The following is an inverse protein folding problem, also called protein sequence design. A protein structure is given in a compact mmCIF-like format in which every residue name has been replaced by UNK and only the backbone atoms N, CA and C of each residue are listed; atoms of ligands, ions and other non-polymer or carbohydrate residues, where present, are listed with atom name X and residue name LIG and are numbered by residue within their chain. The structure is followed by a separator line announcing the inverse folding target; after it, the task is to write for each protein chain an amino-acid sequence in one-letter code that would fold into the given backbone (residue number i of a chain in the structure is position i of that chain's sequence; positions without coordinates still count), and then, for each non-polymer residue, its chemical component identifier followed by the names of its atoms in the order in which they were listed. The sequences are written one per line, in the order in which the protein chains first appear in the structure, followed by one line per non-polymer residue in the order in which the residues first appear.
data_IF_761079579966
#
_entry.id   IF_761079579966
#
_cell.length_a   1.000
_cell.length_b   1.000
_cell.length_c   1.000
_cell.angle_alpha   90.00
_cell.angle_beta   90.00
_cell.angle_gamma   90.00
#
_symmetry.space_group_name_H-M   'P 1'
#
loop_
_entity.id
_entity.type
_entity.pdbx_description
1 polymer ?
#
# COMPACT_ATOMS: atom_id res chain seq x y z
N UNK A 1 29.81 16.29 36.89
CA UNK A 1 28.31 16.53 36.45
C UNK A 1 28.78 16.11 34.73
N UNK A 2 27.37 14.99 34.37
CA UNK A 2 27.39 14.69 32.85
C UNK A 2 26.72 15.67 32.42
N UNK A 3 27.67 15.81 30.53
CA UNK A 3 27.14 16.88 30.11
C UNK A 3 25.45 16.19 29.44
N UNK A 4 24.76 16.74 29.51
CA UNK A 4 23.10 16.44 28.99
C UNK A 4 23.38 16.63 27.66
N UNK A 5 23.58 15.53 26.72
CA UNK A 5 23.57 16.00 25.05
C UNK A 5 22.76 15.29 24.53
N UNK A 6 21.47 16.38 24.66
CA UNK A 6 20.46 15.76 23.77
C UNK A 6 20.34 15.70 22.32
N UNK A 7 19.93 14.84 22.13
CA UNK A 7 20.02 14.15 20.53
C UNK A 7 18.99 15.58 20.42
N UNK A 8 19.51 16.68 19.41
CA UNK A 8 18.60 17.44 18.76
C UNK A 8 17.63 16.54 17.72
N UNK A 9 16.22 16.15 17.90
CA UNK A 9 15.82 15.67 16.42
C UNK A 9 16.02 16.38 15.06
N UNK A 10 16.76 16.26 14.57
CA UNK A 10 16.65 16.63 13.20
C UNK A 10 14.78 16.50 12.48
N UNK A 11 14.59 17.68 12.73
CA UNK A 11 12.84 18.02 12.23
C UNK A 11 13.18 17.41 10.86
N UNK A 12 12.56 16.64 10.14
CA UNK A 12 12.59 16.49 8.80
C UNK A 12 12.11 17.67 8.33
N UNK A 13 12.51 18.68 7.30
CA UNK A 13 12.05 19.59 6.46
C UNK A 13 11.70 18.85 5.12
N UNK A 14 9.67 19.08 4.90
CA UNK A 14 9.74 18.45 3.61
C UNK A 14 9.25 20.17 2.59
N UNK A 15 9.79 19.62 1.23
CA UNK A 15 9.35 20.55 0.17
C UNK A 15 8.28 19.96 0.04
N UNK A 16 6.74 21.22 -0.37
CA UNK A 16 5.54 20.74 -0.74
C UNK A 16 5.08 21.84 -1.77
N UNK A 17 4.46 21.53 -2.87
CA UNK A 17 4.18 22.13 -3.88
C UNK A 17 2.71 21.47 -4.30
N UNK A 18 1.68 22.34 -4.86
CA UNK A 18 0.79 21.86 -5.39
C UNK A 18 0.48 21.99 -7.19
N UNK A 19 0.58 21.52 -7.90
CA UNK A 19 0.03 22.02 -9.68
C UNK A 19 -0.94 22.62 -9.86
N UNK A 20 -0.96 23.24 -10.70
CA UNK A 20 -2.19 23.67 -11.67
C UNK A 20 -3.55 22.71 -11.82
N UNK A 21 -3.10 21.97 -12.01
CA UNK A 21 -3.96 20.40 -12.34
C UNK A 21 -4.60 19.76 -10.92
N UNK A 22 -3.87 20.41 -9.98
CA UNK A 22 -4.41 19.60 -8.10
C UNK A 22 -3.35 18.63 -7.38
N UNK A 23 -2.35 18.37 -8.32
CA UNK A 23 -1.45 16.88 -8.35
C UNK A 23 -0.64 18.05 -6.88
N UNK A 24 -0.46 16.85 -5.49
CA UNK A 24 0.39 17.70 -4.38
C UNK A 24 1.40 17.11 -4.52
N UNK A 25 2.71 17.48 -4.55
CA UNK A 25 4.19 17.25 -4.71
C UNK A 25 4.77 17.62 -2.87
N UNK A 26 5.32 16.42 -2.42
CA UNK A 26 6.17 16.09 -1.65
C UNK A 26 7.56 15.75 -1.11
N UNK A 27 8.59 16.61 -1.29
CA UNK A 27 9.88 16.21 -1.23
C UNK A 27 10.53 16.33 -0.07
N UNK A 28 11.11 15.05 0.20
CA UNK A 28 12.14 15.34 1.15
C UNK A 28 13.73 15.00 1.06
N UNK A 29 14.46 16.21 1.07
CA UNK A 29 15.75 16.28 0.79
C UNK A 29 16.72 15.47 1.71
N UNK A 30 17.57 14.63 0.68
CA UNK A 30 18.44 14.30 1.44
C UNK A 30 20.02 14.34 0.87
N UNK A 31 21.08 13.48 1.24
CA UNK A 31 22.45 13.87 0.43
C UNK A 31 22.24 12.22 -0.48
N UNK A 32 21.89 11.15 -0.39
CA UNK A 32 22.05 10.01 -0.97
C UNK A 32 21.35 10.18 -2.39
N UNK A 33 22.93 9.58 -2.78
CA UNK A 33 23.03 8.93 -4.75
C UNK A 33 21.71 8.42 -4.56
N UNK A 34 20.98 7.44 -4.09
CA UNK A 34 19.64 6.91 -4.37
C UNK A 34 18.28 7.53 -4.17
N UNK A 35 17.45 8.01 -4.59
CA UNK A 35 16.46 8.59 -4.70
C UNK A 35 14.81 7.61 -5.45
N UNK A 36 13.77 7.94 -4.59
CA UNK A 36 13.10 7.16 -4.51
C UNK A 36 12.07 8.54 -4.51
N UNK A 37 10.96 7.75 -5.59
CA UNK A 37 9.78 8.63 -5.91
C UNK A 37 8.62 7.78 -6.17
N UNK A 38 7.52 8.36 -6.44
CA UNK A 38 6.07 7.43 -6.73
C UNK A 38 4.78 8.69 -6.68
N UNK A 39 3.90 8.08 -6.82
CA UNK A 39 2.37 8.18 -7.23
C UNK A 39 2.02 7.39 -5.68
N UNK A 40 1.81 8.35 -4.84
CA UNK A 40 0.54 7.83 -3.28
C UNK A 40 -1.24 7.84 -4.19
N UNK A 41 -1.87 7.42 -4.35
CA UNK A 41 -3.06 7.18 -5.05
C UNK A 41 -4.12 6.61 -3.70
N UNK A 42 -4.86 7.87 -3.25
CA UNK A 42 -5.89 7.33 -2.17
C UNK A 42 -7.31 7.06 -2.61
N UNK A 43 -6.59 5.93 -2.94
CA UNK A 43 -7.92 4.88 -3.45
C UNK A 43 -6.76 3.56 -2.80
N UNK A 44 -7.51 2.20 -2.75
CA UNK A 44 -7.46 1.52 -2.06
C UNK A 44 -8.48 0.39 -2.03
N UNK A 45 -8.51 -0.90 -1.61
CA UNK A 45 -9.44 -1.73 -1.35
C UNK A 45 -11.46 -1.58 -0.83
N UNK A 46 -10.58 -0.38 0.43
CA UNK A 46 -12.08 -0.01 0.93
C UNK A 46 -12.60 0.84 -0.46
N UNK A 47 -12.42 1.85 -1.20
CA UNK A 47 -13.12 2.60 -2.17
C UNK A 47 -13.96 1.63 -3.40
N UNK A 48 -13.70 0.37 -3.69
CA UNK A 48 -14.35 -0.48 -3.88
C UNK A 48 -15.62 -0.40 -4.17
N UNK A 49 -16.11 -0.81 -5.03
CA UNK A 49 -18.01 -0.85 -4.59
C UNK A 49 -18.07 -3.06 -4.50
N UNK A 50 -19.82 -3.13 -4.35
CA UNK A 50 -19.76 -4.78 -4.20
C UNK A 50 -19.03 -5.96 -5.53
N UNK A 51 -19.34 -5.05 -6.49
CA UNK A 51 -18.67 -5.56 -8.09
C UNK A 51 -17.85 -5.66 -7.97
N UNK A 52 -16.69 -4.86 -7.53
CA UNK A 52 -15.45 -4.23 -8.10
C UNK A 52 -14.53 -4.95 -6.67
N UNK A 53 -14.55 -5.92 -6.24
CA UNK A 53 -13.91 -6.33 -5.26
C UNK A 53 -12.62 -7.15 -5.33
N UNK A 54 -11.33 -6.21 -5.22
CA UNK A 54 -10.16 -7.01 -5.45
C UNK A 54 -9.91 -6.04 -6.82
N UNK A 55 -10.01 -4.84 -7.35
CA UNK A 55 -10.41 -4.21 -8.50
C UNK A 55 -9.18 -3.23 -8.40
N UNK A 56 -9.03 -2.79 -7.07
CA UNK A 56 -7.86 -2.00 -6.48
C UNK A 56 -6.09 -2.80 -6.49
N UNK A 57 -6.49 -4.15 -6.23
CA UNK A 57 -5.14 -4.94 -6.56
C UNK A 57 -5.16 -5.06 -8.00
N UNK A 58 -6.24 -5.58 -8.46
CA UNK A 58 -6.38 -6.26 -9.94
C UNK A 58 -5.85 -4.87 -10.69
N UNK A 59 -6.20 -3.62 -10.49
CA UNK A 59 -4.70 -2.51 -11.17
C UNK A 59 -3.96 -2.29 -11.07
N UNK A 60 -3.27 -2.72 -9.73
CA UNK A 60 -1.51 -2.86 -9.50
C UNK A 60 -1.21 -3.74 -10.22
N UNK A 61 -1.38 -5.11 -10.73
CA UNK A 61 -0.55 -5.95 -11.21
C UNK A 61 -0.71 -5.31 -12.91
N UNK A 62 -2.28 -4.33 -13.16
CA UNK A 62 -2.19 -4.62 -14.69
C UNK A 62 -1.68 -3.20 -14.87
N UNK A 63 -1.44 -2.41 -14.37
CA UNK A 63 -0.59 -1.18 -14.97
C UNK A 63 0.96 -1.31 -15.17
N UNK A 64 1.54 -2.18 -15.31
CA UNK A 64 2.92 -2.63 -15.79
C UNK A 64 2.55 -3.64 -17.03
N UNK A 65 1.02 -3.66 -17.60
CA UNK A 65 1.01 -4.39 -19.01
C UNK A 65 1.19 -3.40 -19.88
N UNK A 66 0.36 -2.59 -20.02
CA UNK A 66 0.49 -1.49 -21.30
C UNK A 66 0.14 -0.20 -21.10
N UNK A 67 0.28 0.77 -21.87
CA UNK A 67 0.42 2.08 -22.00
C UNK A 67 -0.22 2.29 -23.63
N UNK A 68 -0.60 3.80 -23.64
CA UNK A 68 -0.87 3.92 -24.35
C UNK A 68 0.77 4.31 -25.61
N UNK A 69 1.90 4.77 -24.80
CA UNK A 69 3.41 4.36 -25.15
C UNK A 69 3.79 3.02 -25.61
N UNK A 70 3.58 2.82 -24.27
CA UNK A 70 4.30 1.35 -23.66
C UNK A 70 3.94 -0.27 -24.06
N UNK A 71 4.74 -1.33 -24.46
CA UNK A 71 3.89 -2.58 -23.90
C UNK A 71 4.94 -2.98 -22.76
N UNK A 72 4.30 -4.02 -22.21
CA UNK A 72 4.85 -4.74 -20.53
C UNK A 72 6.37 -4.51 -20.88
N UNK A 73 6.87 -5.21 -21.92
CA UNK A 73 8.08 -5.09 -21.91
C UNK A 73 9.24 -4.30 -21.80
N UNK A 74 8.39 -2.77 -22.50
CA UNK A 74 9.36 -1.86 -22.38
C UNK A 74 8.97 -0.89 -20.63
N UNK A 75 7.99 -0.89 -20.19
CA UNK A 75 7.96 -0.67 -18.67
C UNK A 75 8.51 -1.04 -17.35
N UNK A 76 8.43 -2.64 -17.88
CA UNK A 76 9.87 -3.35 -16.72
C UNK A 76 11.06 -3.28 -17.04
N UNK A 77 11.61 -3.27 -18.31
CA UNK A 77 12.79 -2.74 -18.74
C UNK A 77 13.35 -1.29 -18.46
N UNK A 78 12.45 -0.82 -18.33
CA UNK A 78 13.09 1.36 -18.16
C UNK A 78 13.57 1.55 -17.11
N UNK A 79 13.39 1.51 -16.15
CA UNK A 79 14.43 1.35 -14.95
C UNK A 79 14.99 0.35 -14.74
N UNK A 80 15.16 -1.01 -15.06
CA UNK A 80 16.29 -1.96 -14.79
C UNK A 80 17.51 -2.06 -15.59
N UNK A 81 17.36 -1.28 -16.80
CA UNK A 81 18.31 -0.90 -18.05
C UNK A 81 19.18 0.03 -17.10
N UNK A 82 18.63 0.58 -16.18
CA UNK A 82 19.65 1.73 -15.41
C UNK A 82 19.55 1.21 -14.27
N UNK A 83 19.80 0.44 -13.32
CA UNK A 83 19.80 -0.01 -11.89
C UNK A 83 19.12 0.14 -11.25
N UNK A 84 17.71 0.88 -11.44
CA UNK A 84 16.64 1.19 -10.96
C UNK A 84 15.66 0.09 -10.74
N UNK A 85 14.73 0.41 -9.83
CA UNK A 85 13.48 -0.68 -9.42
C UNK A 85 12.20 -0.07 -10.19
N UNK A 86 11.52 -0.85 -9.89
CA UNK A 86 10.42 -0.43 -10.09
C UNK A 86 8.84 -1.34 -9.78
N UNK A 87 8.23 -0.80 -8.63
CA UNK A 87 7.30 -1.46 -8.03
C UNK A 87 6.01 -0.79 -7.39
N UNK A 88 4.93 -1.65 -6.60
CA UNK A 88 4.02 -0.86 -6.47
C UNK A 88 3.57 -1.89 -4.87
N UNK A 89 2.53 -1.12 -4.80
CA UNK A 89 1.55 -2.05 -3.53
C UNK A 89 0.49 -1.26 -3.03
N UNK A 90 -0.74 -2.35 -2.71
CA UNK A 90 -2.03 -1.96 -2.58
C UNK A 90 -2.90 -2.45 -0.96
N UNK A 91 -2.85 -1.12 -0.20
CA UNK A 91 -3.81 -1.92 0.68
C UNK A 91 -5.14 -1.34 0.99
N UNK A 92 -5.80 -1.12 2.00
CA UNK A 92 -7.22 -0.86 2.32
C UNK A 92 -7.65 0.67 2.05
N UNK A 93 -6.90 1.58 2.03
CA UNK A 93 -7.13 2.95 1.71
C UNK A 93 -6.39 3.70 0.58
N UNK A 94 -4.90 2.86 0.22
CA UNK A 94 -4.08 3.42 -0.62
C UNK A 94 -3.79 2.28 -1.65
N UNK A 95 -3.23 2.96 -2.60
CA UNK A 95 -1.93 2.72 -4.17
C UNK A 95 -0.77 2.70 -4.10
N UNK A 96 0.31 2.17 -3.81
CA UNK A 96 1.34 2.97 -3.86
C UNK A 96 1.95 2.83 -5.03
N UNK A 97 2.67 3.69 -6.49
CA UNK A 97 3.31 3.01 -7.38
C UNK A 97 4.76 3.92 -6.80
N UNK A 98 5.67 3.37 -7.14
CA UNK A 98 6.76 3.92 -7.23
C UNK A 98 8.30 2.98 -7.32
N UNK A 99 9.80 3.86 -7.87
CA UNK A 99 10.57 3.45 -8.10
C UNK A 99 11.65 3.76 -7.42
N UNK A 100 12.84 3.15 -7.31
CA UNK A 100 13.97 3.41 -6.63
C UNK A 100 15.36 3.48 -7.80
N UNK A 101 15.81 4.88 -7.63
CA UNK A 101 16.53 4.67 -8.83
C UNK A 101 17.87 5.72 -8.18
N UNK A 102 19.35 5.54 -9.23
CA UNK A 102 20.25 7.33 -8.88
C UNK A 102 19.51 8.12 -9.70
N UNK A 103 20.30 9.60 -8.62
CA UNK A 103 19.34 10.94 -8.69
C UNK A 103 19.61 11.40 -10.14
N UNK A 104 20.30 10.64 -11.27
CA UNK A 104 20.82 11.16 -12.34
C UNK A 104 19.51 10.57 -13.45
N UNK A 105 18.77 9.84 -13.21
CA UNK A 105 18.04 9.25 -13.50
C UNK A 105 16.30 9.71 -13.46
N UNK A 106 16.38 10.39 -12.44
CA UNK A 106 14.98 10.98 -12.11
C UNK A 106 14.05 11.15 -12.77
N UNK A 107 14.28 11.80 -14.23
CA UNK A 107 13.35 12.44 -15.18
C UNK A 107 12.59 11.33 -15.82
N UNK A 108 13.79 9.68 -15.89
CA UNK A 108 12.94 8.68 -16.70
C UNK A 108 12.24 8.27 -15.72
N UNK A 109 12.23 8.27 -14.51
CA UNK A 109 11.49 7.38 -13.32
C UNK A 109 10.15 8.18 -13.49
N UNK A 110 10.03 9.62 -13.36
CA UNK A 110 9.43 10.47 -12.99
C UNK A 110 8.03 10.36 -14.34
N UNK A 111 8.85 10.38 -15.70
CA UNK A 111 7.74 9.64 -17.02
C UNK A 111 7.33 8.65 -16.78
N UNK A 112 8.43 7.24 -16.77
CA UNK A 112 7.75 5.65 -16.81
C UNK A 112 6.37 6.17 -15.65
N UNK A 113 6.36 7.04 -14.34
CA UNK A 113 5.64 6.59 -13.30
C UNK A 113 4.27 7.18 -13.89
N UNK A 114 4.54 8.77 -14.33
CA UNK A 114 3.59 9.11 -15.11
C UNK A 114 2.71 8.44 -15.57
N UNK A 115 3.52 7.83 -17.12
CA UNK A 115 2.60 7.29 -17.83
C UNK A 115 2.09 5.80 -17.57
N UNK A 116 3.03 5.24 -16.56
CA UNK A 116 1.59 3.78 -16.21
C UNK A 116 0.36 4.58 -15.24
N UNK A 117 0.68 5.67 -14.68
CA UNK A 117 -0.56 6.18 -13.43
C UNK A 117 -1.70 6.45 -14.20
N UNK A 118 -1.50 7.31 -15.59
CA UNK A 118 -2.13 8.04 -16.45
C UNK A 118 -2.65 7.42 -17.41
N UNK A 119 -1.63 6.68 -17.93
CA UNK A 119 -2.02 6.23 -19.06
C UNK A 119 -2.27 4.94 -19.73
N UNK A 120 -2.50 4.00 -18.57
CA UNK A 120 -2.53 2.46 -18.75
C UNK A 120 -3.81 2.05 -19.52
N UNK A 121 -3.62 1.35 -20.19
CA UNK A 121 -4.91 0.48 -21.20
C UNK A 121 -5.10 -0.68 -20.84
N UNK A 122 -5.07 -1.33 -20.21
CA UNK A 122 -5.17 -2.89 -19.16
C UNK A 122 -5.56 -3.62 -20.28
N UNK A 123 -4.59 -3.95 -21.03
CA UNK A 123 -5.14 -4.97 -22.72
C UNK A 123 -6.00 -6.19 -22.14
N UNK A 124 -6.73 -6.22 -23.01
CA UNK A 124 -7.69 -7.32 -22.75
C UNK A 124 -6.95 -8.84 -22.27
N UNK A 125 -6.08 -8.94 -23.55
CA UNK A 125 -4.82 -10.16 -23.63
C UNK A 125 -4.10 -10.44 -22.06
N UNK A 126 -3.62 -8.76 -21.62
CA UNK A 126 -3.11 -9.16 -20.37
C UNK A 126 -4.12 -9.68 -19.39
N UNK A 127 -5.12 -8.83 -19.06
CA UNK A 127 -6.06 -9.44 -18.08
C UNK A 127 -6.14 -10.67 -18.22
N UNK A 128 -6.79 -11.48 -19.42
CA UNK A 128 -7.12 -12.85 -19.19
C UNK A 128 -6.21 -13.30 -18.77
N UNK A 129 -4.51 -13.21 -18.88
CA UNK A 129 -3.45 -13.52 -17.64
C UNK A 129 -3.76 -13.43 -16.34
N UNK A 130 -3.93 -12.09 -16.27
CA UNK A 130 -3.12 -11.69 -14.90
C UNK A 130 -4.43 -12.04 -13.94
N UNK A 131 -5.25 -12.38 -14.54
CA UNK A 131 -6.75 -13.34 -13.52
C UNK A 131 -6.25 -14.53 -12.55
N UNK A 132 -5.51 -15.59 -13.31
CA UNK A 132 -5.01 -16.52 -13.38
C UNK A 132 -4.34 -16.67 -12.24
N UNK A 133 -2.93 -15.21 -12.50
CA UNK A 133 -2.22 -15.69 -11.80
C UNK A 133 -2.52 -14.84 -10.18
N UNK A 134 -3.28 -14.03 -10.14
CA UNK A 134 -3.74 -13.36 -8.96
C UNK A 134 -4.76 -14.47 -8.22
N UNK A 135 -5.83 -15.11 -8.93
CA UNK A 135 -6.70 -16.71 -8.69
C UNK A 135 -5.71 -17.88 -8.08
N UNK A 136 -4.51 -18.05 -8.16
CA UNK A 136 -2.90 -18.81 -8.12
C UNK A 136 -2.53 -18.14 -6.72
N UNK A 137 -2.18 -16.62 -6.30
CA UNK A 137 -2.08 -16.12 -5.57
C UNK A 137 -3.00 -15.94 -4.43
N UNK A 138 -4.73 -16.04 -4.75
CA UNK A 138 -5.49 -15.69 -3.32
C UNK A 138 -5.44 -17.79 -2.69
N UNK A 139 -5.12 -18.46 -4.20
CA UNK A 139 -5.32 -19.75 -3.14
C UNK A 139 -3.82 -19.96 -2.58
N UNK A 140 -3.06 -19.82 -2.73
CA UNK A 140 -1.50 -19.83 -2.39
C UNK A 140 -1.56 -19.01 -0.48
N UNK A 141 -2.20 -17.66 -0.55
CA UNK A 141 -2.60 -17.12 0.75
C UNK A 141 -3.59 -17.89 1.57
N UNK A 142 -4.53 -18.45 0.83
CA UNK A 142 -5.53 -19.40 1.10
C UNK A 142 -5.11 -20.63 2.10
N UNK A 143 -3.70 -21.04 1.55
CA UNK A 143 -3.22 -22.16 1.89
C UNK A 143 -2.33 -21.73 3.11
N UNK A 144 -2.40 -20.29 3.19
CA UNK A 144 -1.36 -19.57 4.51
C UNK A 144 -2.41 -19.32 5.55
N UNK A 145 -2.48 -19.92 6.46
CA UNK A 145 -3.37 -19.42 7.87
C UNK A 145 -2.53 -18.89 8.34
N UNK A 146 -1.44 -18.19 8.70
CA UNK A 146 -0.99 -17.40 9.46
C UNK A 146 -0.80 -16.00 8.91
N UNK A 147 -1.35 -15.98 7.36
CA UNK A 147 -1.54 -14.41 6.85
C UNK A 147 -3.23 -14.40 6.92
N UNK A 148 -3.89 -15.18 6.34
CA UNK A 148 -5.48 -15.32 6.04
C UNK A 148 -6.17 -14.78 7.70
N UNK A 149 -5.83 -14.98 8.53
CA UNK A 149 -6.23 -14.93 10.05
C UNK A 149 -6.26 -13.26 10.30
N UNK A 150 -5.41 -12.92 9.43
CA UNK A 150 -5.53 -10.96 9.36
C UNK A 150 -6.55 -10.41 9.08
N UNK A 151 -6.67 -10.91 7.60
CA UNK A 151 -7.94 -10.77 7.11
C UNK A 151 -9.58 -10.90 7.59
N UNK A 152 -9.80 -12.45 8.04
CA UNK A 152 -10.40 -12.43 8.62
C UNK A 152 -10.72 -12.12 9.92
N UNK A 153 -9.95 -11.89 10.54
CA UNK A 153 -9.83 -11.20 12.21
C UNK A 153 -10.56 -9.58 11.82
N UNK A 154 -10.14 -9.15 10.60
CA UNK A 154 -10.75 -7.66 10.44
C UNK A 154 -12.01 -7.66 9.67
N UNK A 155 -12.21 -8.79 9.12
CA UNK A 155 -13.88 -9.04 8.54
C UNK A 155 -14.51 -8.60 9.89
N UNK A 156 -14.48 -9.55 11.40
CA UNK A 156 -15.25 -10.36 12.13
C UNK A 156 -15.24 -8.19 13.00
N UNK A 157 -13.54 -7.52 12.68
CA UNK A 157 -14.04 -6.50 13.34
C UNK A 157 -15.12 -5.46 13.02
N UNK A 158 -14.53 -5.58 11.02
CA UNK A 158 -15.38 -4.35 10.49
C UNK A 158 -16.71 -5.53 9.87
N UNK A 159 -17.42 -5.95 10.35
CA UNK A 159 -18.35 -7.35 9.61
C UNK A 159 -19.35 -6.49 8.75
N UNK A 160 -19.45 -6.31 7.79
CA UNK A 160 -20.25 -6.09 6.48
C UNK A 160 -19.66 -4.54 6.09
N UNK A 161 -18.51 -3.64 6.42
CA UNK A 161 -17.60 -2.64 6.19
C UNK A 161 -16.22 -2.61 5.22
N UNK A 162 -16.29 -2.12 4.32
CA UNK A 162 -14.98 -1.94 3.39
C UNK A 162 -13.88 -2.66 3.86
N UNK A 163 -13.02 -2.27 5.42
CA UNK A 163 -12.10 -2.68 5.70
C UNK A 163 -12.12 -3.84 6.12
N UNK A 164 -13.36 -4.64 5.96
CA UNK A 164 -13.09 -6.09 6.43
C UNK A 164 -13.17 -6.57 5.42
N UNK A 165 -12.98 -6.32 3.78
CA UNK A 165 -12.77 -7.09 2.80
C UNK A 165 -11.29 -7.64 2.35
N UNK A 166 -10.79 -9.11 1.94
CA UNK A 166 -9.66 -9.34 1.34
C UNK A 166 -9.42 -8.01 0.38
N UNK A 167 -7.73 -8.18 0.26
CA UNK A 167 -7.21 -7.04 -0.66
C UNK A 167 -7.50 -7.57 -2.28
N UNK A 168 -7.21 -8.97 -2.13
CA UNK A 168 -7.37 -9.68 -3.21
C UNK A 168 -8.51 -9.93 -3.96
N UNK A 169 -9.02 -9.85 -3.32
CA UNK A 169 -10.86 -9.91 -4.00
C UNK A 169 -11.58 -11.53 -4.17
N UNK A 170 -12.17 -11.15 -4.83
CA UNK A 170 -12.94 -13.21 -5.27
C UNK A 170 -12.68 -13.41 -6.48
N UNK A 171 -12.62 -15.02 -6.28
CA UNK A 171 -12.48 -15.25 -7.93
C UNK A 171 -13.03 -14.96 -8.64
N UNK A 172 -14.56 -15.73 -8.86
CA UNK A 172 -15.52 -15.01 -9.60
C UNK A 172 -15.89 -13.58 -10.09
N UNK A 173 -15.07 -13.21 -9.28
CA UNK A 173 -15.20 -11.05 -9.87
C UNK A 173 -14.34 -10.91 -10.65
N UNK A 174 -12.58 -11.77 -10.06
CA UNK A 174 -12.13 -11.33 -10.93
C UNK A 174 -11.97 -11.69 -12.42
N UNK A 175 -12.78 -13.26 -12.75
CA UNK A 175 -12.87 -13.69 -13.97
C UNK A 175 -14.22 -13.38 -14.68
N UNK A 176 -14.53 -12.04 -13.84
CA UNK A 176 -15.65 -11.47 -15.07
C UNK A 176 -15.19 -10.14 -15.32
N UNK A 177 -13.76 -9.61 -14.59
CA UNK A 177 -13.60 -8.28 -14.78
C UNK A 177 -12.97 -7.88 -16.45
N UNK A 178 -12.91 -7.42 -17.33
CA UNK A 178 -12.80 -6.74 -18.68
C UNK A 178 -11.76 -5.32 -18.03
N UNK A 179 -11.21 -4.85 -19.49
CA UNK A 179 -10.33 -3.20 -19.79
C UNK A 179 -11.57 -2.53 -19.31
N UNK A 180 -12.59 -2.71 -19.53
CA UNK A 180 -13.48 -1.36 -19.05
C UNK A 180 -13.73 -0.78 -17.79
N UNK A 181 -13.48 -2.46 -16.87
CA UNK A 181 -13.71 -2.56 -15.26
C UNK A 181 -12.81 -1.16 -14.84
N UNK A 182 -11.45 -2.04 -15.22
CA UNK A 182 -10.36 -1.53 -14.77
C UNK A 182 -9.97 0.23 -15.26
N UNK A 183 -10.65 0.65 -16.52
CA UNK A 183 -10.85 1.96 -17.28
C UNK A 183 -11.55 2.74 -16.08
N UNK A 184 -12.55 2.07 -15.51
CA UNK A 184 -13.58 2.59 -15.38
C UNK A 184 -13.76 3.19 -13.81
N UNK A 185 -12.70 1.66 -12.66
CA UNK A 185 -11.95 2.01 -11.65
C UNK A 185 -10.89 3.25 -11.52
N UNK A 186 -10.18 3.41 -12.64
CA UNK A 186 -8.90 4.51 -12.36
C UNK A 186 -9.13 5.98 -13.17
N UNK A 187 -10.36 5.96 -14.14
CA UNK A 187 -11.10 7.17 -13.95
C UNK A 187 -11.61 7.58 -12.59
N UNK A 188 -11.98 7.19 -11.89
CA UNK A 188 -12.78 7.84 -10.73
C UNK A 188 -11.67 8.09 -9.79
N UNK A 189 -10.52 7.29 -9.60
CA UNK A 189 -9.46 7.10 -8.50
C UNK A 189 -8.35 7.95 -8.68
N UNK A 190 -7.68 7.61 -9.72
CA UNK A 190 -6.47 8.18 -10.39
C UNK A 190 -6.59 9.64 -11.32
N UNK A 191 -7.06 10.73 -10.58
CA UNK A 191 -6.93 11.71 -10.63
C UNK A 191 -5.62 12.79 -9.56
N UNK A 192 -4.96 13.74 -10.88
CA UNK A 192 -4.15 14.69 -9.89
C UNK A 192 -4.50 15.17 -8.51
N UNK A 193 -5.87 15.32 -8.15
CA UNK A 193 -6.50 15.97 -6.93
C UNK A 193 -6.40 14.98 -5.61
N UNK A 194 -6.39 13.63 -6.35
CA UNK A 194 -6.72 12.68 -5.55
C UNK A 194 -5.42 11.50 -5.50
N UNK A 195 -4.33 12.08 -5.37
CA UNK A 195 -3.05 11.41 -5.25
C UNK A 195 -1.80 12.89 -5.07
N UNK A 196 -0.60 11.91 -4.27
CA UNK A 196 0.49 13.18 -4.49
C UNK A 196 1.36 12.76 -4.82
N UNK A 197 2.17 12.99 -5.56
CA UNK A 197 3.89 12.83 -6.10
C UNK A 197 4.71 12.89 -4.96
N UNK A 198 5.09 11.75 -4.38
CA UNK A 198 6.36 12.19 -3.03
C UNK A 198 7.35 11.46 -4.16
N UNK A 199 8.62 12.44 -3.20
CA UNK A 199 9.86 11.96 -3.81
C UNK A 199 11.01 12.58 -2.42
N UNK A 200 12.08 11.32 -2.24
CA UNK A 200 13.21 11.36 -1.49
C UNK A 200 14.36 11.33 -2.20
N UNK A 201 15.40 12.08 -2.29
CA UNK A 201 16.38 12.24 -2.60
C UNK A 201 17.39 13.89 -2.61
N UNK A 202 18.48 13.69 -2.97
CA UNK A 202 19.98 15.00 -3.62
C UNK A 202 18.84 15.45 -4.74
N UNK A 203 18.03 16.09 -5.09
CA UNK A 203 17.11 16.67 -5.85
C UNK A 203 16.89 17.88 -6.12
N UNK A 204 17.05 19.00 -6.52
CA UNK A 204 16.96 20.35 -6.73
C UNK A 204 15.21 20.36 -6.59
N UNK A 205 14.45 20.97 -5.45
CA UNK A 205 13.08 21.05 -5.90
C UNK A 205 12.79 21.66 -6.56
N UNK A 206 12.95 23.25 -7.17
CA UNK A 206 12.56 23.42 -8.72
C UNK A 206 12.67 22.35 -9.77
N UNK A 207 13.96 21.31 -10.11
CA UNK A 207 13.64 20.45 -11.27
C UNK A 207 12.63 19.62 -11.02
N UNK A 208 12.03 19.23 -9.58
CA UNK A 208 10.99 17.97 -9.27
C UNK A 208 10.06 18.37 -9.71
N UNK A 209 9.56 19.97 -9.81
CA UNK A 209 8.15 20.57 -10.04
C UNK A 209 7.94 20.57 -11.39
N UNK A 210 9.24 21.16 -11.89
CA UNK A 210 9.51 21.21 -13.86
C UNK A 210 9.30 19.52 -14.29
N UNK A 211 9.87 19.03 -13.72
CA UNK A 211 9.60 17.52 -14.63
C UNK A 211 7.77 17.12 -14.22
N UNK A 212 7.74 16.88 -13.00
CA UNK A 212 6.13 16.63 -13.23
C UNK A 212 5.12 17.20 -13.55
N UNK A 213 5.36 18.53 -13.64
CA UNK A 213 4.20 19.48 -14.30
C UNK A 213 4.44 19.23 -15.89
N UNK A 214 5.79 18.80 -16.57
CA UNK A 214 6.00 19.11 -17.89
C UNK A 214 5.41 17.23 -17.85
N UNK A 215 5.33 16.06 -17.58
CA UNK A 215 4.82 14.71 -17.18
C UNK A 215 3.16 14.48 -17.14
N UNK A 216 3.32 15.53 -16.58
CA UNK A 216 1.50 15.80 -15.95
C UNK A 216 0.69 16.62 -16.52
N UNK A 217 0.88 17.38 -17.63
CA UNK A 217 0.92 18.71 -18.25
C UNK A 217 -0.69 18.30 -18.95
N UNK A 218 -0.95 17.07 -19.72
CA UNK A 218 -2.10 16.79 -20.34
C UNK A 218 -3.20 16.22 -19.08
N UNK A 219 -2.76 16.09 -17.81
CA UNK A 219 -4.27 15.56 -16.76
C UNK A 219 -4.51 16.98 -16.64
N UNK A 220 -5.86 16.67 -16.59
CA UNK A 220 -6.95 17.51 -16.04
C UNK A 220 -7.31 17.88 -14.52
N UNK A 221 -7.40 18.94 -14.33
CA UNK A 221 -8.73 18.73 -12.51
C UNK A 221 -9.55 18.39 -12.32
N UNK A 222 -9.75 17.55 -11.93
CA UNK A 222 -10.99 16.75 -11.82
C UNK A 222 -11.34 15.99 -9.83
N UNK A 223 -12.51 16.00 -9.61
CA UNK A 223 -13.24 15.21 -8.41
C UNK A 223 -13.14 13.67 -7.91
N UNK A 224 -12.80 13.15 -6.97
CA UNK A 224 -13.37 11.10 -6.91
C UNK A 224 -14.52 11.05 -5.74
N UNK A 225 -15.61 9.99 -5.94
CA UNK A 225 -16.36 9.71 -4.96
C UNK A 225 -16.29 8.41 -4.58
N UNK A 226 -17.23 7.71 -3.16
CA UNK A 226 -16.63 6.71 -2.82
C UNK A 226 -17.63 5.69 -1.84
N UNK A 227 -18.00 4.21 -2.23
CA UNK A 227 -18.85 3.43 -1.03
C UNK A 227 -18.25 2.00 -1.62
N UNK A 228 -19.23 1.07 -0.31
CA UNK A 228 -19.14 -0.72 -0.20
C UNK A 228 -19.65 -1.89 0.48
N UNK A 229 -19.53 -2.92 0.84
CA UNK A 229 -19.47 -4.28 1.74
C UNK A 229 -19.29 -5.79 1.70
N UNK A 230 -18.87 -6.88 2.39
CA UNK A 230 -18.38 -8.60 2.18
C UNK A 230 -19.04 -9.49 3.38
N UNK A 231 -18.27 -11.20 3.24
CA UNK A 231 -17.93 -12.07 4.31
C UNK A 231 -17.30 -12.91 3.82
N UNK A 232 -17.07 -14.05 5.20
CA UNK A 232 -16.29 -15.91 4.73
C UNK A 232 -15.74 -16.94 6.14
N UNK A 233 -14.94 -18.09 5.90
CA UNK A 233 -14.45 -19.25 6.90
C UNK A 233 -13.06 -19.84 6.65
N UNK A 234 -12.55 -20.50 7.54
CA UNK A 234 -11.67 -21.23 7.92
C UNK A 234 -11.16 -22.28 8.87
N UNK A 235 -9.80 -23.11 8.94
CA UNK A 235 -9.14 -23.92 9.70
C UNK A 235 -7.84 -24.50 10.50
N UNK A 236 -7.47 -23.73 10.94
CA UNK A 236 -6.27 -24.06 12.28
C UNK A 236 -6.29 -23.20 13.39
N UNK A 237 -5.45 -23.52 14.19
CA UNK A 237 -4.93 -22.91 15.72
C UNK A 237 -4.21 -21.68 15.88
N UNK A 238 -4.95 -20.76 15.29
CA UNK A 238 -4.18 -19.67 15.07
C UNK A 238 -5.02 -18.55 15.72
N UNK A 239 -4.81 -17.74 16.50
CA UNK A 239 -5.72 -17.22 17.06
C UNK A 239 -5.27 -15.54 18.02
N UNK A 240 -6.33 -14.42 16.94
CA UNK A 240 -6.02 -13.18 17.33
C UNK A 240 -6.90 -12.27 18.39
N UNK A 241 -6.60 -11.70 18.74
CA UNK A 241 -7.06 -10.72 20.19
C UNK A 241 -6.77 -9.66 19.84
N UNK A 242 -7.64 -8.65 19.55
CA UNK A 242 -7.90 -7.14 19.68
C UNK A 242 -8.93 -6.50 19.81
N UNK A 243 -9.07 -5.28 19.18
CA UNK A 243 -10.11 -4.31 19.16
C UNK A 243 -10.01 -3.59 18.49
N UNK A 244 -10.84 -2.40 17.51
CA UNK A 244 -10.81 -0.68 17.02
C UNK A 244 -9.37 0.13 18.23
N UNK A 245 -8.77 0.19 17.42
CA UNK A 245 -7.58 1.06 17.78
C UNK A 245 -7.76 2.75 17.29
N UNK A 246 -6.36 3.33 17.36
CA UNK A 246 -6.80 4.82 17.33
C UNK A 246 -6.51 5.15 15.61
N UNK A 247 -7.71 6.38 15.12
CA UNK A 247 -6.88 6.47 13.68
C UNK A 247 -5.66 7.30 13.56
N UNK A 248 -5.31 7.20 12.10
CA UNK A 248 -3.85 7.92 12.05
C UNK A 248 -3.33 9.54 12.71
N UNK A 249 -4.60 10.18 13.00
CA UNK A 249 -4.45 11.43 13.41
C UNK A 249 -4.78 11.86 15.16
N UNK A 250 -5.02 10.84 15.69
CA UNK A 250 -5.30 10.86 17.00
C UNK A 250 -4.01 10.83 17.98
N UNK A 251 -4.05 12.00 18.28
CA UNK A 251 -3.02 12.07 19.49
C UNK A 251 -2.25 10.41 20.48
N UNK A 252 -3.66 9.84 20.78
CA UNK A 252 -2.94 8.99 22.26
C UNK A 252 -2.75 7.60 21.11
N UNK A 253 -2.78 7.56 19.14
CA UNK A 253 -2.02 6.58 18.53
C UNK A 253 -0.52 6.53 18.84
N UNK A 254 0.24 7.28 19.45
CA UNK A 254 1.67 7.13 19.56
C UNK A 254 1.99 6.12 21.34
N UNK A 255 1.15 6.38 21.90
CA UNK A 255 1.11 5.47 23.41
C UNK A 255 0.73 4.08 23.06
N UNK A 256 -0.89 3.76 22.37
CA UNK A 256 -0.86 2.77 22.06
C UNK A 256 0.49 2.01 21.03
N UNK A 257 1.06 2.34 19.70
CA UNK A 257 2.11 2.27 19.47
C UNK A 257 3.34 2.19 20.49
N UNK A 258 3.96 2.61 21.25
CA UNK A 258 4.75 1.77 22.53
C UNK A 258 4.12 0.69 23.07
N UNK A 259 2.70 0.94 23.61
CA UNK A 259 2.12 -0.21 23.80
C UNK A 259 2.41 -1.70 22.98
N UNK A 260 1.87 -1.20 22.14
CA UNK A 260 2.04 -2.59 20.58
C UNK A 260 3.70 -3.23 20.84
N UNK A 261 4.76 -2.23 21.16
CA UNK A 261 5.96 -2.35 21.02
C UNK A 261 6.67 -3.42 22.30
N UNK A 262 5.96 -2.85 23.58
CA UNK A 262 6.23 -3.21 24.51
C UNK A 262 5.64 -4.73 24.80
N UNK A 263 4.27 -5.07 24.46
CA UNK A 263 3.84 -6.35 24.72
C UNK A 263 4.29 -7.19 23.08
N UNK A 264 4.40 -7.51 21.94
CA UNK A 264 4.64 -7.99 20.76
C UNK A 264 5.39 -7.18 19.44
N UNK A 265 6.40 -6.34 20.10
CA UNK A 265 6.92 -6.01 19.15
C UNK A 265 8.10 -6.53 18.76
N UNK A 266 9.05 -6.59 17.52
CA UNK A 266 9.19 -7.23 16.58
C UNK A 266 10.88 -7.95 17.28
N UNK A 267 11.09 -7.13 18.77
CA UNK A 267 11.65 -7.24 19.61
C UNK A 267 11.95 -8.95 20.45
N UNK A 268 13.10 -10.02 20.06
CA UNK A 268 12.77 -11.31 21.18
C UNK A 268 12.40 -11.25 22.58
N UNK A 269 13.17 -10.03 23.22
CA UNK A 269 12.20 -9.07 24.32
C UNK A 269 11.38 -8.44 24.63
N UNK A 270 10.24 -8.77 23.42
CA UNK A 270 8.73 -8.13 23.98
C UNK A 270 8.29 -8.90 24.79
N UNK A 271 7.22 -8.61 25.84
CA UNK A 271 6.31 -8.76 26.77
C UNK A 271 5.81 -10.42 26.50
N UNK A 272 5.07 -10.71 25.64
CA UNK A 272 4.44 -11.29 25.17
C UNK A 272 5.64 -12.38 24.39
N UNK A 273 6.35 -12.37 23.72
CA UNK A 273 7.34 -13.63 23.29
C UNK A 273 7.80 -13.61 24.44
N UNK A 274 9.02 -13.11 25.49
CA UNK A 274 9.00 -14.02 26.60
C UNK A 274 8.26 -14.64 27.20
N UNK A 275 6.89 -14.00 27.54
CA UNK A 275 6.00 -14.97 28.42
C UNK A 275 5.40 -16.03 27.50
N UNK A 276 5.12 -16.07 26.76
CA UNK A 276 4.55 -17.29 26.07
C UNK A 276 5.34 -18.16 25.32
N UNK A 277 6.17 -17.36 24.67
CA UNK A 277 6.87 -18.77 23.69
C UNK A 277 8.45 -18.86 24.79
N UNK A 278 9.42 -18.03 24.99
CA UNK A 278 10.57 -18.59 25.50
C UNK A 278 10.54 -19.19 27.00
N UNK A 279 9.47 -18.59 27.89
CA UNK A 279 8.83 -19.24 29.44
C UNK A 279 8.35 -20.65 28.75
N UNK A 280 6.95 -20.22 28.17
CA UNK A 280 6.23 -21.28 28.25
C UNK A 280 6.40 -22.39 27.31
N UNK A 281 6.86 -22.44 25.87
CA UNK A 281 6.59 -22.99 24.65
C UNK A 281 5.18 -23.19 24.14
N UNK A 282 4.05 -22.20 24.34
CA UNK A 282 2.47 -22.25 24.58
C UNK A 282 2.72 -21.71 22.73
N UNK A 283 3.59 -21.35 22.03
CA UNK A 283 3.23 -20.40 21.20
C UNK A 283 4.51 -20.59 20.02
N UNK A 284 4.47 -20.47 18.69
CA UNK A 284 5.49 -20.68 17.40
C UNK A 284 5.99 -19.27 17.42
N UNK A 285 4.62 -18.45 16.89
CA UNK A 285 4.85 -17.24 17.15
C UNK A 285 3.93 -15.91 18.13
N UNK A 286 4.17 -14.97 18.01
CA UNK A 286 3.46 -13.82 18.68
C UNK A 286 3.47 -12.71 18.56
N UNK A 287 2.63 -11.64 18.32
CA UNK A 287 3.47 -10.80 17.58
C UNK A 287 2.25 -9.59 17.81
N UNK A 288 2.22 -8.28 18.13
CA UNK A 288 1.81 -7.34 18.44
C UNK A 288 1.28 -6.38 17.02
N UNK A 289 0.03 -6.25 16.30
CA UNK A 289 0.00 -5.07 15.37
C UNK A 289 -0.70 -3.99 15.28
N UNK A 290 -0.66 -2.43 14.95
CA UNK A 290 -1.61 -1.57 15.08
C UNK A 290 -1.26 -1.42 13.65
N UNK A 291 -2.54 -1.35 13.28
CA UNK A 291 -3.12 -0.77 12.04
C UNK A 291 -3.94 0.44 12.10
N UNK A 292 -3.81 1.42 11.77
CA UNK A 292 -3.91 3.13 11.80
C UNK A 292 -4.68 3.47 10.17
N UNK A 293 -5.94 3.43 10.43
CA UNK A 293 -6.81 4.18 9.14
C UNK A 293 -6.74 5.47 9.42
N UNK A 294 -7.33 5.74 8.40
CA UNK A 294 -7.81 7.80 8.46
C UNK A 294 -8.80 8.57 9.34
N UNK A 295 -10.02 7.37 9.41
CA UNK A 295 -10.90 7.43 10.29
C UNK A 295 -10.96 6.39 12.07
N UNK A 296 -10.54 5.59 11.88
CA UNK A 296 -10.57 4.52 13.03
C UNK A 296 -9.19 3.69 12.73
N UNK A 297 -8.72 2.80 13.66
CA UNK A 297 -7.09 1.65 13.41
C UNK A 297 -8.28 0.31 14.03
N UNK A 298 -6.90 -0.80 13.81
CA UNK A 298 -7.03 -1.89 14.21
C UNK A 298 -5.70 -2.04 15.46
N UNK A 299 -6.15 -2.78 16.70
CA UNK A 299 -4.83 -2.92 17.46
C UNK A 299 -4.93 -4.58 17.64
N UNK A 300 -4.43 -5.48 17.64
CA UNK A 300 -4.53 -6.97 18.13
C UNK A 300 -3.22 -7.45 17.86
N UNK A 301 -3.13 -9.01 19.06
CA UNK A 301 -2.34 -9.67 19.24
C UNK A 301 -2.77 -11.11 18.59
N UNK A 302 -1.72 -11.33 17.69
CA UNK A 302 -1.44 -13.01 16.83
C UNK A 302 -0.62 -13.37 17.65
N UNK A 303 -0.88 -14.80 17.93
CA UNK A 303 -0.38 -16.01 18.05
C UNK A 303 -0.88 -16.87 17.46
N UNK A 304 0.08 -17.92 16.93
CA UNK A 304 0.02 -19.32 16.55
C UNK A 304 0.75 -20.64 17.43
N UNK A 305 -0.34 -21.72 17.97
CA UNK A 305 0.02 -22.44 19.16
C UNK A 305 -0.51 -23.49 18.49
N UNK A 306 -0.62 -24.79 19.33
CA UNK A 306 -0.92 -26.09 18.76
C UNK A 306 -2.93 -26.09 19.52
N UNK A 307 -3.76 -27.20 18.66
CA UNK A 307 -5.02 -26.83 19.26
C UNK A 307 -5.30 -27.37 20.45
N UNK A 308 -4.44 -27.80 21.38
CA UNK A 308 -4.74 -28.27 22.62
C UNK A 308 -3.52 -27.65 23.79
N UNK A 309 -2.81 -26.22 23.15
CA UNK A 309 -2.51 -25.63 24.31
C UNK A 309 -3.49 -24.30 24.20
#
# INVERSE_FOLDING_TARGET
MPTETYLKQKTMSYNTFTLPNGLRIIHAPNQSNVAYCGFAVDAGTRDENEQEQGMAHFVEHLIFKGTQKRHAWHILNRMENVGGDLNAYTNKEETVIYSAFLVEHFSRAAELLADIVFHSTFPQHEIDKEVEVIIDEIQSYEDSPSELIFDDFEELIFPNHPLGRNILGKPDLLRSFKSEHALNFTSRFYKATNMIFFIQGNIDFKKVIRTIEKVTADIPFSITERQRTLNKETHQAHVMIGSRGYNAYNEKRTGLYLLNNLLGGPGMNSRLNVSLRERRGLVYNVEANLTSYTDTGVFCIYFGTDPED
#
